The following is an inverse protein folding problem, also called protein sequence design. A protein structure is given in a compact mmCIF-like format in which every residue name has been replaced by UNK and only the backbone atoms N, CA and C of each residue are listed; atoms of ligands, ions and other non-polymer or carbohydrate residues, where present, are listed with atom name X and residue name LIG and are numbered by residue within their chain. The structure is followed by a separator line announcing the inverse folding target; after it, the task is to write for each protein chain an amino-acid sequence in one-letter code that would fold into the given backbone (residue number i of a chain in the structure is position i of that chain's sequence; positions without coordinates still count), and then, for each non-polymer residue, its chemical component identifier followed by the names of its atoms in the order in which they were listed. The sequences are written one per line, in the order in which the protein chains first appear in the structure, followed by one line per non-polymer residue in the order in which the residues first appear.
data_IF_444516362483
#
_entry.id   IF_444516362483
#
_cell.length_a   1.000
_cell.length_b   1.000
_cell.length_c   1.000
_cell.angle_alpha   90.00
_cell.angle_beta   90.00
_cell.angle_gamma   90.00
#
_symmetry.space_group_name_H-M   'P 1'
#
loop_
_entity.id
_entity.type
_entity.pdbx_description
1 polymer ?
#
# COMPACT_ATOMS: atom_id res chain seq x y z
N UNK A 1 -28.03 -39.03 0.20
CA UNK A 1 -28.67 -37.52 -0.24
C UNK A 1 -28.03 -36.64 -0.03
N UNK A 2 -26.40 -36.63 -1.25
CA UNK A 2 -25.69 -35.43 -1.00
C UNK A 2 -25.58 -34.14 -1.41
N UNK A 3 -26.25 -32.94 -0.63
CA UNK A 3 -25.62 -32.12 -0.70
C UNK A 3 -24.49 -31.38 -1.91
N UNK A 4 -24.84 -31.29 -3.04
CA UNK A 4 -23.98 -30.74 -3.79
C UNK A 4 -23.57 -29.24 -3.31
N UNK A 5 -21.91 -29.03 -2.98
CA UNK A 5 -21.29 -28.38 -2.42
C UNK A 5 -21.00 -27.73 -3.75
N UNK A 6 -21.99 -26.14 -4.22
CA UNK A 6 -22.07 -25.45 -5.16
C UNK A 6 -20.82 -24.80 -5.19
N UNK A 7 -19.85 -25.07 -6.21
CA UNK A 7 -18.83 -24.48 -6.42
C UNK A 7 -18.93 -22.76 -7.00
N UNK A 8 -18.88 -22.29 -6.06
CA UNK A 8 -19.30 -20.73 -7.04
C UNK A 8 -18.36 -20.38 -8.75
N UNK A 9 -19.50 -19.87 -9.41
CA UNK A 9 -18.41 -20.21 -10.34
C UNK A 9 -17.52 -19.46 -10.80
N UNK A 10 -16.50 -19.68 -11.48
CA UNK A 10 -15.34 -18.80 -12.08
C UNK A 10 -16.24 -16.80 -12.17
N UNK A 11 -17.49 -16.80 -12.44
CA UNK A 11 -17.61 -15.49 -12.36
C UNK A 11 -18.34 -14.81 -11.30
N UNK A 12 -18.73 -15.60 -10.25
CA UNK A 12 -19.21 -15.36 -9.44
C UNK A 12 -18.19 -15.04 -8.11
N UNK A 13 -16.67 -15.89 -8.30
CA UNK A 13 -15.95 -15.48 -7.86
C UNK A 13 -15.20 -14.55 -8.19
N UNK A 14 -14.62 -14.02 -9.03
CA UNK A 14 -14.37 -12.66 -9.79
C UNK A 14 -15.45 -11.61 -9.07
N UNK A 15 -16.42 -11.43 -9.02
CA UNK A 15 -17.47 -10.68 -8.72
C UNK A 15 -17.37 -10.23 -7.39
N UNK A 16 -17.07 -11.40 -6.37
CA UNK A 16 -16.97 -11.01 -4.97
C UNK A 16 -15.27 -10.60 -4.38
N UNK A 17 -14.56 -11.34 -5.34
CA UNK A 17 -13.10 -10.64 -5.23
C UNK A 17 -13.49 -9.07 -5.25
N UNK A 18 -13.79 -8.59 -6.47
CA UNK A 18 -13.93 -6.94 -6.86
C UNK A 18 -14.69 -6.22 -5.84
N UNK A 19 -15.57 -7.06 -5.48
CA UNK A 19 -16.60 -6.47 -3.94
C UNK A 19 -15.61 -6.62 -2.95
N UNK A 20 -14.97 -7.18 -2.54
CA UNK A 20 -13.71 -7.12 -1.46
C UNK A 20 -13.08 -6.03 -1.65
N UNK A 21 -12.49 -5.95 -2.79
CA UNK A 21 -11.54 -5.23 -2.99
C UNK A 21 -11.57 -3.75 -3.22
N UNK A 22 -13.18 -3.79 -3.38
CA UNK A 22 -13.77 -2.48 -3.63
C UNK A 22 -14.56 -1.67 -2.14
N UNK A 23 -14.45 -2.43 -1.22
CA UNK A 23 -14.51 -2.98 -0.01
C UNK A 23 -13.29 -1.96 1.23
N UNK A 24 -11.96 -2.85 0.74
CA UNK A 24 -10.81 -2.57 1.12
C UNK A 24 -10.55 -1.00 0.56
N UNK A 25 -10.88 -0.43 -0.54
CA UNK A 25 -10.69 0.66 -0.94
C UNK A 25 -11.21 1.77 -0.47
N UNK A 26 -12.61 1.76 -0.08
CA UNK A 26 -13.34 2.35 0.71
C UNK A 26 -12.65 2.04 2.00
N UNK A 27 -12.86 1.46 2.51
CA UNK A 27 -11.95 1.24 4.17
C UNK A 27 -10.87 2.35 4.07
N UNK A 28 -9.52 2.03 3.25
CA UNK A 28 -8.41 3.08 3.26
C UNK A 28 -8.83 4.66 2.91
N UNK A 29 -10.03 5.08 2.33
CA UNK A 29 -10.07 6.49 1.84
C UNK A 29 -10.88 6.68 2.94
N UNK A 30 -11.95 6.21 3.55
CA UNK A 30 -12.49 6.54 5.12
C UNK A 30 -11.09 6.32 5.95
N UNK A 31 -10.23 5.84 6.25
CA UNK A 31 -9.08 5.96 7.29
C UNK A 31 -8.70 7.05 7.24
N UNK A 32 -8.28 7.51 5.55
CA UNK A 32 -7.23 8.41 5.38
C UNK A 32 -7.99 9.76 5.35
N UNK A 33 -9.46 9.52 4.98
CA UNK A 33 -9.99 10.91 5.53
C UNK A 33 -10.32 11.15 6.75
N UNK A 34 -10.53 10.71 7.52
CA UNK A 34 -10.85 10.06 8.78
C UNK A 34 -9.57 10.72 9.80
N UNK A 35 -8.19 10.25 9.22
CA UNK A 35 -7.14 10.78 9.91
C UNK A 35 -7.02 12.54 9.71
N UNK A 36 -7.39 12.83 8.19
CA UNK A 36 -7.41 13.90 7.76
C UNK A 36 -8.33 14.88 7.99
N UNK A 37 -9.71 14.65 8.24
CA UNK A 37 -10.91 15.27 8.64
C UNK A 37 -11.06 15.73 10.26
N UNK A 38 -10.27 14.90 10.94
CA UNK A 38 -10.32 15.04 12.59
C UNK A 38 -9.24 15.87 13.00
N UNK A 39 -8.56 16.68 11.68
CA UNK A 39 -7.54 18.23 12.46
C UNK A 39 -8.31 18.76 13.47
N UNK A 40 -9.05 18.88 13.65
CA UNK A 40 -9.61 19.88 15.15
C UNK A 40 -10.00 18.88 16.38
N UNK A 41 -9.75 17.81 16.47
CA UNK A 41 -10.44 17.80 17.82
C UNK A 41 -9.85 16.37 18.69
N UNK A 42 -9.14 15.17 17.53
CA UNK A 42 -8.38 14.26 18.26
C UNK A 42 -7.39 13.77 17.95
N UNK A 43 -5.98 14.19 18.48
CA UNK A 43 -4.63 13.72 18.27
C UNK A 43 -4.82 12.41 18.17
N UNK A 44 -4.71 11.21 17.20
CA UNK A 44 -4.69 9.87 17.31
C UNK A 44 -3.49 9.48 18.04
N UNK A 45 -3.50 8.95 18.80
CA UNK A 45 -2.80 8.53 20.08
C UNK A 45 -1.63 7.52 19.81
N UNK A 46 -0.07 8.49 20.06
CA UNK A 46 1.00 8.19 19.76
C UNK A 46 1.80 7.20 20.79
N UNK A 47 2.03 5.83 20.23
CA UNK A 47 2.64 5.26 21.32
C UNK A 47 3.92 4.71 20.14
N UNK A 48 4.51 4.17 21.73
CA UNK A 48 6.32 3.29 20.70
C UNK A 48 5.25 2.19 20.49
N UNK A 49 6.04 2.42 18.87
CA UNK A 49 5.89 0.80 18.18
C UNK A 49 7.08 0.72 17.58
N UNK A 50 7.22 -0.63 17.42
CA UNK A 50 7.94 -1.38 15.82
C UNK A 50 7.67 -1.45 14.70
N UNK A 51 8.14 -0.41 13.98
CA UNK A 51 7.68 -0.34 12.38
C UNK A 51 7.58 -1.67 11.26
N UNK A 52 8.59 -2.58 11.76
CA UNK A 52 9.02 -3.95 11.21
C UNK A 52 8.48 -4.90 11.88
N UNK A 53 7.81 -4.86 12.94
CA UNK A 53 6.28 -5.64 13.33
C UNK A 53 4.96 -5.04 12.47
N UNK A 54 4.82 -4.00 12.45
CA UNK A 54 3.48 -3.94 11.63
C UNK A 54 3.88 -3.98 10.12
N UNK A 55 5.11 -3.59 9.62
CA UNK A 55 5.47 -4.19 8.17
C UNK A 55 4.99 -5.71 7.93
N UNK A 56 5.66 -6.28 8.79
CA UNK A 56 5.45 -7.72 8.43
C UNK A 56 4.10 -8.15 8.68
N UNK A 57 3.04 -7.40 9.54
CA UNK A 57 1.72 -7.80 9.56
C UNK A 57 1.13 -7.12 8.19
N UNK A 58 1.49 -6.04 7.84
CA UNK A 58 0.98 -5.62 6.49
C UNK A 58 1.38 -6.72 5.13
N UNK A 59 2.42 -6.88 5.52
CA UNK A 59 2.99 -8.17 4.84
C UNK A 59 2.46 -9.29 4.38
N UNK A 60 1.45 -9.79 5.20
CA UNK A 60 0.82 -10.71 5.62
C UNK A 60 -0.99 -10.59 4.52
N UNK A 61 -1.49 -9.55 5.19
CA UNK A 61 -2.01 -9.01 4.30
C UNK A 61 -2.30 -8.84 3.00
N UNK A 62 -0.89 -8.49 2.59
CA UNK A 62 -0.86 -8.06 1.19
C UNK A 62 -0.26 -9.76 0.13
N UNK A 63 -0.21 -10.31 1.13
CA UNK A 63 -0.03 -11.85 0.38
C UNK A 63 -1.23 -12.58 0.27
N UNK A 64 -2.59 -11.95 0.42
CA UNK A 64 -3.67 -12.01 0.07
C UNK A 64 -4.35 -11.31 -0.94
N UNK A 65 -3.85 -10.09 -1.35
CA UNK A 65 -4.30 -9.42 -2.71
C UNK A 65 -3.49 -9.59 -3.98
N UNK A 66 -2.28 -10.59 -3.85
CA UNK A 66 -1.50 -11.20 -5.11
C UNK A 66 -2.21 -12.46 -5.46
N UNK A 67 -2.72 -12.91 -4.49
CA UNK A 67 -3.41 -14.53 -4.88
C UNK A 67 -2.34 -15.25 -5.66
N UNK A 68 -2.78 -15.97 -6.51
CA UNK A 68 -1.53 -16.64 -7.36
C UNK A 68 -1.23 -15.83 -8.44
N UNK A 69 -0.81 -14.48 -8.44
CA UNK A 69 0.49 -13.89 -9.15
C UNK A 69 1.38 -14.33 -8.55
N UNK A 70 2.65 -14.60 -9.81
CA UNK A 70 3.54 -15.35 -9.54
C UNK A 70 4.34 -14.14 -9.03
N UNK A 71 4.55 -13.75 -7.94
CA UNK A 71 4.76 -12.63 -7.59
C UNK A 71 5.77 -12.77 -6.13
N UNK A 72 6.92 -12.82 -5.66
CA UNK A 72 7.54 -13.03 -4.23
C UNK A 72 7.46 -11.76 -3.56
N UNK A 73 7.00 -12.08 -2.29
CA UNK A 73 6.74 -11.03 -1.63
C UNK A 73 7.61 -11.40 -0.15
N UNK A 74 8.56 -10.56 0.27
CA UNK A 74 9.55 -10.52 1.22
C UNK A 74 9.50 -8.79 1.81
N UNK A 75 10.41 -9.36 2.97
CA UNK A 75 10.61 -8.32 3.84
C UNK A 75 12.34 -8.70 4.22
N UNK A 76 12.99 -7.53 3.69
CA UNK A 76 14.46 -7.29 3.55
C UNK A 76 15.21 -6.58 5.08
N UNK A 77 16.24 -6.95 5.26
CA UNK A 77 17.08 -6.17 6.64
C UNK A 77 16.57 -6.71 8.09
N UNK A 78 17.24 -6.39 8.98
CA UNK A 78 17.20 -7.14 10.02
C UNK A 78 17.06 -5.71 11.28
N UNK A 79 16.28 -4.70 10.78
CA UNK A 79 16.13 -3.66 11.77
C UNK A 79 15.61 -3.12 11.85
N UNK A 80 14.84 -3.27 13.42
CA UNK A 80 13.57 -3.04 13.87
C UNK A 80 13.94 -0.78 13.83
N UNK A 81 12.78 -0.17 14.04
CA UNK A 81 12.69 0.95 13.82
C UNK A 81 11.77 1.18 14.70
N UNK A 82 12.14 1.81 16.20
CA UNK A 82 11.55 2.26 16.68
C UNK A 82 10.63 3.67 16.64
N UNK A 83 9.28 4.07 16.51
CA UNK A 83 8.47 5.06 16.37
C UNK A 83 7.77 5.39 17.52
N UNK A 84 7.78 6.67 17.51
CA UNK A 84 6.71 7.18 18.96
C UNK A 84 5.44 7.99 17.24
N UNK A 85 4.91 7.69 17.07
CA UNK A 85 3.78 7.71 16.10
C UNK A 85 2.26 7.01 16.74
N UNK A 86 1.45 7.44 15.50
CA UNK A 86 -0.14 6.78 15.99
C UNK A 86 0.19 5.45 14.91
N UNK A 87 0.46 4.25 15.63
CA UNK A 87 0.33 3.08 14.86
C UNK A 87 -0.37 2.85 13.76
N UNK A 88 -1.73 3.38 13.53
CA UNK A 88 -2.60 3.55 12.86
C UNK A 88 -2.56 4.27 11.47
N UNK A 89 -1.86 5.28 11.55
CA UNK A 89 -1.24 6.38 10.51
C UNK A 89 -0.31 5.27 9.81
N UNK A 90 0.95 5.02 10.06
CA UNK A 90 1.70 4.07 9.93
C UNK A 90 1.26 2.77 8.93
N UNK A 91 0.27 2.70 9.43
CA UNK A 91 -0.52 1.05 8.79
C UNK A 91 -0.92 1.48 7.93
N UNK A 92 -1.86 2.50 7.31
CA UNK A 92 -2.49 3.37 6.27
C UNK A 92 -1.66 3.56 5.21
N UNK A 93 -0.09 4.04 5.48
CA UNK A 93 0.97 4.25 4.49
C UNK A 93 1.45 3.01 4.40
N UNK A 94 1.18 1.85 4.83
CA UNK A 94 2.62 0.79 4.30
C UNK A 94 1.45 -0.13 3.66
N UNK A 95 -0.09 -0.11 4.09
CA UNK A 95 -0.75 -0.61 3.34
C UNK A 95 -1.09 0.10 1.67
N UNK A 96 -1.14 1.51 1.93
CA UNK A 96 -1.26 1.76 0.39
C UNK A 96 -0.12 1.31 -0.05
N UNK A 97 0.79 1.67 -0.25
CA UNK A 97 2.03 1.24 -0.82
C UNK A 97 2.39 0.10 -1.03
N UNK A 98 1.96 -1.29 -0.48
CA UNK A 98 1.57 -2.27 -0.44
C UNK A 98 0.46 -3.21 -1.63
N UNK A 99 -0.22 -2.17 -1.25
CA UNK A 99 -1.53 -2.34 -2.54
C UNK A 99 -1.25 -1.96 -4.35
N UNK A 100 -0.39 -0.64 -4.24
CA UNK A 100 -0.04 -0.35 -5.05
C UNK A 100 0.85 -1.04 -5.96
N UNK A 101 1.86 -2.06 -5.21
CA UNK A 101 3.02 -2.37 -5.43
C UNK A 101 2.70 -3.81 -5.95
N UNK A 102 1.34 -4.76 -5.42
CA UNK A 102 0.28 -5.47 -5.48
C UNK A 102 0.16 -5.47 -6.93
N UNK A 103 -0.85 -4.19 -7.02
CA UNK A 103 -1.65 -3.85 -8.05
C UNK A 103 -0.31 -3.85 -9.46
N UNK A 104 0.85 -3.36 -9.51
CA UNK A 104 1.21 -3.16 -10.53
C UNK A 104 2.22 -4.25 -10.89
N UNK A 105 2.43 -4.93 -10.15
CA UNK A 105 3.39 -6.23 -10.41
C UNK A 105 3.00 -7.10 -10.56
N UNK A 106 2.76 -7.71 -11.85
CA UNK A 106 2.40 -9.19 -12.25
C UNK A 106 3.45 -10.21 -12.19
N UNK A 107 4.19 -10.04 -12.24
CA UNK A 107 5.97 -11.15 -12.19
C UNK A 107 6.76 -10.06 -11.56
N UNK A 108 7.71 -11.26 -10.82
CA UNK A 108 8.59 -10.65 -10.45
C UNK A 108 8.63 -10.60 -8.62
N UNK A 109 9.25 -9.47 -8.07
CA UNK A 109 9.21 -9.44 -6.65
C UNK A 109 8.85 -7.84 -5.81
N UNK A 110 8.52 -8.05 -4.77
CA UNK A 110 7.49 -6.85 -3.85
C UNK A 110 8.98 -7.18 -2.56
N UNK A 111 9.29 -5.98 -2.32
CA UNK A 111 10.59 -6.09 -1.08
C UNK A 111 10.02 -5.16 -0.32
N UNK A 112 9.99 -5.32 1.23
CA UNK A 112 9.76 -4.00 1.90
C UNK A 112 11.24 -4.03 3.09
N UNK A 113 11.56 -3.19 3.00
CA UNK A 113 13.24 -2.45 3.98
C UNK A 113 12.70 -1.70 4.85
N UNK A 114 12.68 -2.50 6.17
CA UNK A 114 13.13 -1.66 7.32
C UNK A 114 14.63 -1.07 7.74
N UNK A 115 14.82 0.52 7.89
CA UNK A 115 16.15 0.84 8.52
C UNK A 115 15.64 1.77 9.46
N UNK A 116 16.74 2.15 10.35
CA UNK A 116 16.84 2.71 10.88
C UNK A 116 16.14 4.06 11.08
N UNK A 117 15.88 4.73 9.80
CA UNK A 117 15.33 5.85 9.55
C UNK A 117 14.36 6.37 8.30
N UNK A 118 14.05 5.17 8.19
CA UNK A 118 13.30 5.13 7.12
C UNK A 118 12.47 3.24 6.67
N UNK A 119 11.37 3.51 5.58
CA UNK A 119 10.54 2.49 4.96
C UNK A 119 10.66 2.22 3.59
N UNK A 120 11.00 1.81 3.30
CA UNK A 120 10.80 1.60 1.52
C UNK A 120 10.52 0.15 1.19
N UNK A 121 9.21 0.06 -0.05
CA UNK A 121 8.95 -0.92 -0.43
C UNK A 121 8.73 -0.80 -2.31
N UNK A 122 9.75 -1.57 -2.66
CA UNK A 122 10.62 -1.72 -3.71
C UNK A 122 9.40 -2.99 -4.60
N UNK A 123 9.04 -2.54 -5.92
CA UNK A 123 8.23 -3.66 -6.62
C UNK A 123 8.73 -3.37 -8.16
N UNK A 124 8.99 -4.83 -8.89
CA UNK A 124 9.50 -4.92 -10.17
C UNK A 124 8.67 -5.19 -10.79
N UNK A 125 7.56 -4.28 -10.93
CA UNK A 125 6.98 -3.89 -11.76
C UNK A 125 6.55 -3.30 -13.01
N UNK A 126 5.41 -2.71 -13.63
CA UNK A 126 5.55 -2.24 -14.59
C UNK A 126 6.63 -0.63 -14.91
N UNK A 127 6.45 -0.41 -13.63
CA UNK A 127 7.07 1.35 -13.28
C UNK A 127 6.42 2.38 -13.91
N UNK A 128 6.56 3.40 -14.03
CA UNK A 128 6.31 4.37 -14.79
C UNK A 128 7.31 5.32 -15.51
N UNK A 129 6.52 5.81 -16.33
CA UNK A 129 7.23 7.04 -17.11
C UNK A 129 7.49 8.23 -16.61
N UNK A 130 8.65 9.55 -16.85
CA UNK A 130 8.82 10.61 -16.15
C UNK A 130 7.67 11.27 -15.69
N UNK A 131 6.88 11.51 -16.87
CA UNK A 131 5.26 12.42 -16.70
C UNK A 131 4.68 12.25 -15.97
N UNK A 132 4.72 10.41 -15.98
CA UNK A 132 3.14 9.64 -14.46
C UNK A 132 4.08 9.97 -12.96
N UNK A 133 5.41 9.91 -13.27
CA UNK A 133 6.33 9.96 -11.82
C UNK A 133 5.74 11.62 -11.44
N UNK A 134 6.02 12.44 -12.23
CA UNK A 134 5.87 13.74 -11.56
C UNK A 134 4.43 14.18 -11.29
N UNK A 135 3.47 13.26 -11.98
CA UNK A 135 1.90 13.33 -11.08
C UNK A 135 1.53 12.05 -10.53
N UNK A 136 2.67 11.53 -9.77
CA UNK A 136 1.99 9.69 -9.11
C UNK A 136 1.62 10.29 -7.49
N UNK A 137 1.85 11.90 -7.47
CA UNK A 137 0.76 12.21 -5.70
C UNK A 137 -0.19 12.69 -6.16
N UNK A 138 -0.85 13.48 -7.52
CA UNK A 138 -1.80 14.01 -8.12
C UNK A 138 -2.98 12.81 -7.24
N UNK A 139 -4.08 13.80 -6.49
CA UNK A 139 -5.59 12.53 -6.45
C UNK A 139 -6.36 11.96 -7.48
N UNK A 140 -6.39 10.95 -7.84
CA UNK A 140 -7.34 10.40 -8.98
C UNK A 140 -6.12 10.33 -9.45
N UNK A 141 -5.63 10.77 -10.04
CA UNK A 141 -4.24 10.03 -11.35
C UNK A 141 -3.55 8.81 -10.95
N UNK A 142 -3.49 8.08 -12.07
CA UNK A 142 -3.35 6.58 -12.40
C UNK A 142 -2.65 6.48 -13.85
N UNK A 143 -1.31 6.14 -13.80
CA UNK A 143 -0.30 5.63 -14.82
C UNK A 143 -0.78 4.82 -15.88
N UNK A 144 -1.60 3.81 -15.47
CA UNK A 144 -2.57 2.61 -16.31
C UNK A 144 -3.81 2.65 -15.70
N UNK A 145 -4.65 3.51 -16.46
CA UNK A 145 -6.04 3.66 -16.63
C UNK A 145 -7.10 2.19 -16.47
N UNK A 146 -6.52 1.28 -17.64
CA UNK A 146 -6.89 0.23 -18.19
C UNK A 146 -6.80 -0.71 -17.44
N UNK A 147 -6.12 -0.60 -15.46
CA UNK A 147 -5.78 -1.98 -15.14
C UNK A 147 -7.35 -1.52 -14.29
N UNK A 148 -7.74 -2.80 -13.77
CA UNK A 148 -9.01 -2.36 -13.57
C UNK A 148 -9.20 -2.26 -11.34
N UNK A 149 -8.37 -1.88 -11.36
CA UNK A 149 -7.24 -1.69 -9.66
C UNK A 149 -6.98 0.12 -9.32
N UNK A 150 -7.74 0.09 -8.34
CA UNK A 150 -6.83 1.14 -7.51
C UNK A 150 -7.94 2.45 -7.73
N UNK A 151 -7.88 3.72 -6.88
CA UNK A 151 -8.84 4.68 -6.95
C UNK A 151 -8.03 6.02 -7.34
N UNK A 152 -6.74 5.78 -7.51
CA UNK A 152 -5.68 6.90 -7.85
C UNK A 152 -5.34 7.58 -6.45
N UNK A 153 -5.65 7.12 -5.58
CA UNK A 153 -6.01 7.87 -4.42
C UNK A 153 -4.92 7.53 -3.63
N UNK A 154 -4.45 6.15 -3.73
CA UNK A 154 -3.65 5.58 -2.88
C UNK A 154 -1.78 6.79 -2.34
N UNK A 155 -1.18 6.69 -3.49
CA UNK A 155 0.11 8.01 -3.54
C UNK A 155 -0.24 9.13 -2.72
N UNK A 156 -1.44 9.85 -3.15
CA UNK A 156 -1.58 11.30 -2.25
C UNK A 156 -2.06 10.99 -1.01
N UNK A 157 -3.08 10.00 -0.46
CA UNK A 157 -3.02 9.56 0.78
C UNK A 157 -1.44 9.24 1.56
N UNK A 158 -0.99 8.98 1.05
CA UNK A 158 0.66 8.40 1.75
C UNK A 158 1.21 9.98 1.85
N UNK A 159 1.18 10.80 0.76
CA UNK A 159 1.94 12.01 0.85
C UNK A 159 1.21 12.42 1.84
N UNK A 160 0.07 13.25 2.12
CA UNK A 160 -0.87 14.27 3.09
C UNK A 160 -0.50 13.38 4.45
N UNK A 161 -0.13 12.08 4.21
CA UNK A 161 0.08 11.79 6.52
C UNK A 161 1.65 11.78 5.91
N UNK A 162 2.40 11.89 5.28
CA UNK A 162 3.84 12.42 5.56
C UNK A 162 4.02 13.50 5.91
N UNK A 163 3.03 14.72 4.87
CA UNK A 163 3.34 16.00 5.05
C UNK A 163 2.70 16.27 6.50
N UNK A 164 1.84 15.55 7.18
CA UNK A 164 1.23 15.91 8.56
C UNK A 164 2.02 15.70 9.40
N UNK A 165 2.84 14.46 9.36
CA UNK A 165 3.37 13.85 10.38
C UNK A 165 5.36 14.09 10.46
N UNK A 166 5.28 15.43 9.52
CA UNK A 166 6.94 16.14 9.44
C UNK A 166 7.42 14.45 8.73
N UNK A 167 7.19 13.73 8.22
CA UNK A 167 8.00 12.44 7.48
C UNK A 167 8.58 13.08 5.91
N UNK A 168 9.39 12.96 5.01
CA UNK A 168 9.64 12.68 3.65
C UNK A 168 9.17 10.87 2.91
N UNK A 169 8.28 11.58 2.02
CA UNK A 169 8.34 10.79 0.59
C UNK A 169 9.44 10.77 -0.04
N UNK A 170 9.84 9.94 -0.64
CA UNK A 170 10.75 9.64 -1.86
C UNK A 170 10.48 9.08 -2.84
N UNK A 171 9.90 9.08 -4.24
CA UNK A 171 9.54 7.84 -5.34
C UNK A 171 10.55 7.76 -6.35
N UNK A 172 10.66 6.71 -7.00
CA UNK A 172 11.82 6.31 -7.60
C UNK A 172 11.02 5.08 -8.38
N UNK A 173 11.30 5.56 -9.93
CA UNK A 173 9.98 4.66 -10.67
C UNK A 173 10.61 4.97 -12.23
N UNK A 174 11.15 4.25 -13.36
CA UNK A 174 11.22 3.30 -14.09
C UNK A 174 10.35 2.33 -14.76
N UNK A 175 9.58 3.19 -16.15
CA UNK A 175 8.99 2.21 -16.85
C UNK A 175 9.66 0.88 -17.60
N UNK A 176 9.10 -0.30 -16.87
CA UNK A 176 9.64 -1.47 -17.60
C UNK A 176 10.74 -1.78 -16.34
N UNK A 177 10.99 -1.42 -15.49
CA UNK A 177 11.73 -1.80 -14.42
C UNK A 177 11.17 -2.39 -12.80
N UNK A 178 10.19 -0.82 -12.67
CA UNK A 178 9.61 -0.94 -11.57
C UNK A 178 9.84 0.15 -10.35
N UNK A 179 9.30 0.27 -9.06
CA UNK A 179 8.90 1.47 -8.14
C UNK A 179 9.76 1.06 -6.86
N UNK A 180 10.13 2.23 -6.38
CA UNK A 180 10.52 2.49 -4.94
C UNK A 180 10.23 3.88 -4.18
N UNK A 181 9.33 3.30 -3.39
CA UNK A 181 8.81 4.44 -2.22
C UNK A 181 9.36 4.28 -1.31
N UNK A 182 10.10 5.42 -0.69
CA UNK A 182 10.95 5.35 0.86
C UNK A 182 9.98 6.35 1.22
N UNK A 183 9.82 6.07 2.91
CA UNK A 183 9.18 7.01 3.66
C UNK A 183 10.47 7.14 4.58
N UNK A 184 10.73 8.66 4.74
CA UNK A 184 11.74 8.61 6.16
C UNK A 184 10.79 9.31 7.05
N UNK A 185 11.35 8.96 7.97
CA UNK A 185 10.56 9.46 9.35
C UNK A 185 11.80 10.18 10.85
N UNK A 186 12.62 10.04 10.34
CA UNK A 186 13.84 10.95 10.84
C UNK A 186 14.07 12.03 10.80
#
# INVERSE_FOLDING_TARGET
MALADDELSARTQRSLRRIQRAGHDMEAVIDAFLILAREAEIDPQSENFDVAELASEELQSARELLGDKPVSLRMVGDRSLQMFAPPRVMRVVLSNLLRNACAYTDTGSIEVEVTHDRIVVRDTGIGMSEEARARAFEPFFRADPTRPQGTGLGLSIVRRLCDRFGWRIELQSEAGVGTSVAVVVA
#
